data_IF_854944599925
#
_entry.id   IF_854944599925
#
_cell.length_a   1.000
_cell.length_b   1.000
_cell.length_c   1.000
_cell.angle_alpha   90.00
_cell.angle_beta   90.00
_cell.angle_gamma   90.00
#
_symmetry.space_group_name_H-M   'P 1'
#
loop_
_entity.id
_entity.type
_entity.pdbx_description
1 polymer ?
#
# COMPACT_ATOMS: atom_id res chain seq x y z
N UNK A 1 0.05 -16.24 -8.90
CA UNK A 1 0.06 -16.09 -10.55
C UNK A 1 1.54 -16.33 -11.51
N UNK A 2 1.07 -16.49 -12.74
CA UNK A 2 2.00 -16.62 -14.30
C UNK A 2 2.65 -14.80 -14.58
N UNK A 3 4.10 -14.56 -14.23
CA UNK A 3 4.13 -13.40 -14.94
C UNK A 3 3.52 -13.25 -16.31
N UNK A 4 3.42 -12.20 -17.21
CA UNK A 4 3.02 -11.59 -18.37
C UNK A 4 4.28 -10.86 -19.07
N UNK A 5 4.36 -10.79 -20.43
CA UNK A 5 5.16 -9.87 -20.80
C UNK A 5 5.49 -8.39 -20.39
N UNK A 6 4.53 -7.93 -20.01
CA UNK A 6 4.15 -6.71 -19.52
C UNK A 6 5.01 -6.54 -18.02
N UNK A 7 5.18 -7.85 -17.26
CA UNK A 7 5.78 -7.66 -15.84
C UNK A 7 7.22 -7.19 -16.27
N UNK A 8 7.71 -7.68 -17.50
CA UNK A 8 9.31 -7.19 -17.68
C UNK A 8 9.46 -5.68 -17.40
N UNK A 9 9.12 -5.19 -18.14
CA UNK A 9 8.79 -3.67 -18.85
C UNK A 9 8.31 -2.86 -17.44
N UNK A 10 6.88 -3.39 -16.55
CA UNK A 10 7.18 -3.56 -15.46
C UNK A 10 7.94 -2.82 -14.07
N UNK A 11 8.78 -4.51 -13.76
CA UNK A 11 10.35 -4.28 -13.63
C UNK A 11 11.53 -3.35 -13.83
N UNK A 12 11.65 -2.70 -15.16
CA UNK A 12 12.49 -1.59 -15.68
C UNK A 12 11.75 -0.69 -14.67
N UNK A 13 11.12 -0.24 -15.24
CA UNK A 13 9.98 0.99 -14.70
C UNK A 13 10.56 1.00 -13.02
N UNK A 14 10.15 0.06 -12.31
CA UNK A 14 10.08 -0.07 -10.96
C UNK A 14 11.92 0.45 -10.77
N UNK A 15 12.51 -0.62 -11.60
CA UNK A 15 14.38 -0.49 -11.05
C UNK A 15 14.86 0.98 -10.88
N UNK A 16 14.28 1.47 -12.07
CA UNK A 16 14.61 2.99 -11.94
C UNK A 16 13.97 3.90 -10.87
N UNK A 17 12.60 3.29 -11.05
CA UNK A 17 11.76 4.31 -9.66
C UNK A 17 12.66 4.01 -8.21
N UNK A 18 13.01 2.59 -7.79
CA UNK A 18 13.60 2.33 -6.71
C UNK A 18 14.86 2.93 -6.78
N UNK A 19 15.75 3.17 -7.47
CA UNK A 19 17.40 3.51 -7.69
C UNK A 19 17.24 5.07 -7.73
N UNK A 20 16.18 5.55 -7.90
CA UNK A 20 16.14 6.93 -7.43
C UNK A 20 15.54 7.56 -6.72
N UNK A 21 15.17 7.07 -5.73
CA UNK A 21 15.00 6.97 -4.37
C UNK A 21 15.70 6.87 -3.10
N UNK A 22 17.10 5.85 -3.81
CA UNK A 22 18.11 5.40 -3.36
C UNK A 22 19.00 6.62 -3.27
N UNK A 23 19.62 7.08 -4.42
CA UNK A 23 20.91 7.97 -4.87
C UNK A 23 20.01 8.86 -5.77
N UNK A 24 20.77 9.71 -6.07
CA UNK A 24 20.56 11.35 -6.44
C UNK A 24 21.79 10.51 -8.09
N UNK A 25 22.80 9.84 -7.82
CA UNK A 25 23.98 9.43 -8.27
C UNK A 25 23.62 8.44 -10.10
N UNK A 26 23.49 9.71 -11.03
CA UNK A 26 23.13 8.89 -12.13
C UNK A 26 24.07 7.79 -12.93
N UNK A 27 25.45 7.92 -12.72
CA UNK A 27 26.25 7.18 -13.21
C UNK A 27 26.01 5.23 -12.37
N UNK A 28 25.78 5.46 -11.24
CA UNK A 28 24.69 4.39 -10.55
C UNK A 28 23.74 4.09 -10.83
N UNK A 29 22.51 5.00 -11.12
CA UNK A 29 21.50 4.79 -11.77
C UNK A 29 21.55 4.12 -13.12
N UNK A 30 22.35 4.43 -14.16
CA UNK A 30 22.58 3.30 -15.35
C UNK A 30 22.82 2.36 -14.75
N UNK A 31 24.27 1.86 -13.66
CA UNK A 31 24.75 0.82 -13.93
C UNK A 31 23.89 -0.21 -13.08
N UNK A 32 22.88 0.21 -12.53
CA UNK A 32 21.52 -0.49 -11.87
C UNK A 32 20.71 -0.94 -12.90
N UNK A 33 20.49 -0.32 -13.91
CA UNK A 33 19.29 -0.82 -14.89
C UNK A 33 20.08 -1.80 -15.84
N UNK A 34 21.34 -0.88 -16.14
CA UNK A 34 21.90 -2.10 -16.78
C UNK A 34 22.33 -3.85 -16.34
N UNK A 35 22.23 -4.13 -15.12
CA UNK A 35 22.58 -5.31 -14.40
C UNK A 35 21.33 -5.38 -14.28
N UNK A 36 19.86 -5.05 -13.93
CA UNK A 36 18.34 -5.25 -14.07
C UNK A 36 18.18 -5.88 -15.55
N UNK A 37 18.67 -5.25 -16.35
CA UNK A 37 18.06 -5.71 -17.94
C UNK A 37 18.54 -6.94 -18.20
N UNK A 38 19.84 -7.10 -17.78
CA UNK A 38 20.66 -8.63 -17.88
C UNK A 38 20.33 -9.42 -17.04
N UNK A 39 19.49 -9.30 -15.66
CA UNK A 39 19.18 -10.24 -14.58
C UNK A 39 17.85 -10.65 -15.70
N UNK A 40 17.07 -9.63 -16.17
CA UNK A 40 15.90 -9.71 -16.60
C UNK A 40 16.00 -10.89 -17.65
N UNK A 41 16.73 -10.69 -18.96
CA UNK A 41 17.20 -11.17 -20.20
C UNK A 41 17.31 -12.98 -19.84
N UNK A 42 17.76 -13.29 -18.49
CA UNK A 42 18.22 -14.53 -17.91
C UNK A 42 17.61 -15.17 -17.50
N UNK A 43 16.17 -14.71 -16.88
CA UNK A 43 15.06 -15.59 -16.47
C UNK A 43 13.84 -16.03 -17.08
N UNK A 44 13.55 -16.75 -16.65
CA UNK A 44 11.94 -17.15 -17.39
C UNK A 44 10.83 -15.88 -17.38
N UNK A 45 10.42 -15.26 -18.19
CA UNK A 45 9.35 -14.53 -17.59
C UNK A 45 7.94 -15.04 -17.28
N UNK A 46 8.11 -16.36 -17.48
CA UNK A 46 6.75 -17.08 -17.11
C UNK A 46 6.66 -17.81 -15.50
N UNK A 47 7.50 -17.38 -14.57
CA UNK A 47 7.82 -17.03 -13.22
C UNK A 47 6.87 -16.42 -12.80
N UNK A 48 6.93 -16.01 -11.49
CA UNK A 48 6.16 -15.37 -10.65
C UNK A 48 6.76 -14.08 -11.00
N UNK A 49 5.67 -13.25 -10.82
CA UNK A 49 6.30 -11.87 -10.39
C UNK A 49 7.04 -11.07 -9.26
N UNK A 50 6.69 -11.74 -8.07
CA UNK A 50 7.03 -11.39 -7.54
C UNK A 50 8.74 -12.01 -7.19
N UNK A 51 8.95 -13.26 -7.63
CA UNK A 51 10.32 -13.60 -7.46
C UNK A 51 11.75 -12.59 -8.78
N UNK A 52 10.69 -11.91 -9.79
CA UNK A 52 11.31 -11.22 -10.96
C UNK A 52 11.38 -10.27 -9.95
N UNK A 53 10.76 -9.25 -9.04
CA UNK A 53 10.88 -8.58 -8.55
C UNK A 53 12.13 -8.58 -7.14
N UNK A 54 12.25 -9.82 -6.71
CA UNK A 54 13.41 -10.10 -5.55
C UNK A 54 14.63 -9.85 -5.57
N UNK A 55 14.65 -10.53 -7.59
CA UNK A 55 15.64 -10.38 -7.78
C UNK A 55 16.60 -8.87 -8.85
N UNK A 56 15.29 -8.34 -8.68
CA UNK A 56 15.66 -6.70 -9.31
C UNK A 56 16.10 -5.97 -7.85
N UNK A 57 15.52 -5.87 -6.57
CA UNK A 57 15.50 -5.28 -5.63
C UNK A 57 17.10 -5.81 -5.04
N UNK A 58 17.72 -7.07 -4.85
CA UNK A 58 18.69 -7.79 -4.60
C UNK A 58 19.81 -6.83 -5.23
N UNK A 59 19.89 -6.93 -6.53
CA UNK A 59 20.81 -5.63 -7.41
C UNK A 59 20.74 -4.30 -7.11
N UNK A 60 19.54 -3.58 -6.30
CA UNK A 60 19.27 -2.05 -6.34
C UNK A 60 20.41 -2.27 -5.20
N UNK A 61 19.75 -3.26 -3.75
CA UNK A 61 20.67 -3.20 -2.90
C UNK A 61 21.79 -3.14 -2.80
N UNK A 62 22.04 -4.24 -3.58
CA UNK A 62 24.03 -4.60 -3.32
C UNK A 62 24.42 -3.51 -4.02
N UNK A 63 23.78 -2.49 -4.99
CA UNK A 63 24.38 -1.47 -5.20
C UNK A 63 24.50 -0.23 -4.64
N UNK A 64 23.23 -0.21 -4.07
CA UNK A 64 23.13 1.12 -3.10
C UNK A 64 23.71 1.17 -1.76
N UNK A 65 23.77 0.05 -1.45
CA UNK A 65 23.93 -0.20 0.10
C UNK A 65 22.69 -0.02 1.11
N UNK A 66 21.63 0.47 0.20
CA UNK A 66 19.94 0.86 0.41
C UNK A 66 19.26 -0.57 1.00
N UNK A 67 19.02 -0.91 2.12
CA UNK A 67 17.89 -2.15 2.01
C UNK A 67 16.58 -1.53 1.74
N UNK A 68 16.28 -0.51 1.97
CA UNK A 68 14.78 0.64 2.05
C UNK A 68 14.76 0.95 1.57
N UNK A 69 14.95 1.88 0.50
CA UNK A 69 14.71 2.75 -0.38
C UNK A 69 13.25 3.84 -0.39
N UNK A 70 12.12 3.04 0.59
CA UNK A 70 11.39 3.67 0.62
C UNK A 70 11.11 4.48 1.62
N UNK A 71 11.67 3.84 2.79
CA UNK A 71 11.36 4.61 4.19
C UNK A 71 11.01 6.02 4.38
N UNK A 72 11.72 6.92 3.60
CA UNK A 72 11.31 7.73 3.69
C UNK A 72 10.37 8.54 3.23
N UNK A 73 9.82 7.51 2.05
CA UNK A 73 8.86 8.01 1.62
C UNK A 73 7.75 7.73 2.37
N UNK A 74 7.78 6.56 3.08
CA UNK A 74 6.52 5.62 3.85
C UNK A 74 6.77 6.29 5.11
N UNK A 75 7.35 6.74 5.67
CA UNK A 75 7.51 8.10 7.13
C UNK A 75 6.50 9.06 6.91
N UNK A 76 6.84 9.76 5.21
CA UNK A 76 6.04 10.93 5.06
C UNK A 76 4.96 10.55 4.54
N UNK A 77 4.40 9.81 3.97
CA UNK A 77 3.13 9.32 3.69
C UNK A 77 1.90 8.79 5.25
N UNK A 78 3.03 8.28 5.74
CA UNK A 78 2.67 8.02 7.47
C UNK A 78 2.27 9.03 7.99
N UNK A 79 2.86 10.16 7.91
CA UNK A 79 2.69 11.41 9.09
C UNK A 79 1.83 12.10 8.49
N UNK A 80 1.80 12.61 7.04
CA UNK A 80 0.46 13.16 6.49
C UNK A 80 -0.70 12.45 6.62
N UNK A 81 -1.20 11.30 6.37
CA UNK A 81 -2.58 10.90 6.85
C UNK A 81 -2.68 10.71 8.60
N UNK A 82 -1.83 11.03 9.85
CA UNK A 82 -2.03 10.82 10.57
C UNK A 82 -2.17 12.52 11.24
N UNK A 83 -2.28 13.17 10.97
CA UNK A 83 -2.11 14.90 10.63
C UNK A 83 -3.83 15.11 10.93
N UNK A 84 -4.04 14.24 9.58
CA UNK A 84 -5.79 14.43 9.35
C UNK A 84 -6.30 13.31 10.11
N UNK A 85 -6.07 12.44 11.28
CA UNK A 85 -6.50 11.68 11.72
C UNK A 85 -7.68 11.68 12.63
N UNK A 86 -7.25 13.17 13.63
CA UNK A 86 -8.78 13.72 14.46
C UNK A 86 -10.21 13.66 13.73
N UNK A 87 -9.54 14.46 12.66
CA UNK A 87 -10.58 14.49 11.55
C UNK A 87 -11.59 13.62 10.88
N UNK A 88 -10.68 12.78 10.34
CA UNK A 88 -11.65 11.81 9.69
C UNK A 88 -12.11 10.81 10.87
N UNK A 89 -11.67 10.53 12.68
CA UNK A 89 -12.02 10.00 13.17
C UNK A 89 -13.64 10.60 13.81
N UNK A 90 -13.59 12.23 13.61
CA UNK A 90 -14.60 12.51 13.64
C UNK A 90 -15.66 12.37 12.80
N UNK A 91 -15.28 12.66 11.67
CA UNK A 91 -16.32 12.37 10.75
C UNK A 91 -16.92 10.74 10.29
N UNK A 92 -16.20 9.67 10.88
CA UNK A 92 -16.87 8.12 10.59
C UNK A 92 -17.59 8.42 11.99
N UNK A 93 -17.34 9.29 13.23
CA UNK A 93 -18.17 9.03 14.72
C UNK A 93 -19.53 10.14 14.13
N UNK A 94 -19.72 10.67 12.98
CA UNK A 94 -21.03 11.36 12.79
C UNK A 94 -21.64 11.23 11.73
N UNK A 95 -21.07 10.09 11.10
CA UNK A 95 -21.58 9.85 9.65
C UNK A 95 -22.93 8.81 10.69
N UNK A 96 -23.71 8.94 9.15
CA UNK A 96 -25.17 8.14 9.03
C UNK A 96 -24.71 6.17 9.60
N UNK A 97 -23.67 5.72 9.06
CA UNK A 97 -22.91 4.60 9.07
C UNK A 97 -21.64 4.27 9.26
N UNK A 98 -21.12 4.89 10.39
CA UNK A 98 -19.95 5.10 10.73
C UNK A 98 -18.80 3.63 10.37
N UNK A 99 -19.17 2.05 10.39
CA UNK A 99 -18.77 1.34 10.03
C UNK A 99 -18.20 1.43 7.96
N UNK A 100 -19.44 1.75 7.28
CA UNK A 100 -19.33 1.79 6.33
C UNK A 100 -18.67 2.96 5.87
N UNK A 101 -18.49 4.19 6.36
CA UNK A 101 -17.65 5.41 6.31
C UNK A 101 -16.24 4.87 6.49
N UNK A 102 -15.60 4.11 7.50
CA UNK A 102 -14.92 3.91 7.47
C UNK A 102 -14.08 2.90 6.79
N UNK A 103 -15.43 2.01 6.28
CA UNK A 103 -14.48 1.08 5.04
C UNK A 103 -14.09 1.94 3.71
N UNK A 104 -15.08 2.58 3.51
CA UNK A 104 -14.72 4.13 2.02
C UNK A 104 -13.34 4.61 2.40
N UNK A 105 -12.84 4.65 3.57
CA UNK A 105 -11.72 5.87 3.95
C UNK A 105 -10.51 4.06 3.90
N UNK A 106 -10.56 3.00 4.48
CA UNK A 106 -9.79 1.93 4.12
C UNK A 106 -9.59 1.79 2.54
N UNK A 107 -10.44 2.04 1.67
CA UNK A 107 -10.17 1.61 0.26
C UNK A 107 -10.04 3.45 -0.16
N UNK A 108 -9.80 4.36 0.49
CA UNK A 108 -9.39 5.54 -0.33
C UNK A 108 -7.90 5.39 -0.09
N UNK A 109 -7.12 4.55 1.14
CA UNK A 109 -5.75 5.05 1.80
C UNK A 109 -5.13 4.13 0.46
N UNK A 110 -5.75 2.94 -0.24
CA UNK A 110 -4.99 2.39 -1.00
C UNK A 110 -4.90 3.19 -2.75
N UNK A 111 -6.36 4.13 -3.10
CA UNK A 111 -6.11 4.77 -3.68
C UNK A 111 -4.93 6.19 -3.98
N UNK A 112 -4.52 6.32 -2.77
CA UNK A 112 -3.98 7.31 -2.69
C UNK A 112 -2.42 6.53 -1.79
N UNK A 113 -1.93 6.33 -3.56
CA UNK A 113 -0.30 5.71 -3.62
C UNK A 113 0.35 7.05 -3.62
N UNK A 114 0.34 7.28 -2.21
CA UNK A 114 1.72 8.67 -1.76
C UNK A 114 3.37 8.41 -2.70
N UNK A 115 3.19 7.31 -2.87
CA UNK A 115 4.41 6.89 -3.80
C UNK A 115 5.00 7.31 -5.45
N UNK A 116 3.62 7.82 -5.89
CA UNK A 116 3.27 7.51 -7.81
C UNK A 116 3.39 9.03 -8.39
N UNK A 117 2.48 9.88 -7.60
CA UNK A 117 2.02 11.03 -8.42
C UNK A 117 1.91 12.10 -7.79
N UNK A 118 2.88 13.43 -8.38
CA UNK A 118 2.90 14.97 -7.37
C UNK A 118 1.24 15.40 -7.28
N UNK A 119 1.22 15.85 -6.18
CA UNK A 119 0.16 16.93 -6.01
C UNK A 119 -1.02 16.40 -5.87
N UNK A 120 -1.37 15.28 -4.52
CA UNK A 120 -2.79 14.46 -4.35
C UNK A 120 -3.05 15.48 -3.65
N UNK A 121 -4.19 15.88 -3.85
CA UNK A 121 -5.07 16.45 -2.89
C UNK A 121 -6.06 15.17 -1.74
N UNK A 122 -5.53 14.89 -0.62
CA UNK A 122 -5.64 13.92 0.01
C UNK A 122 -7.46 13.98 0.68
N UNK A 123 -7.77 15.49 0.87
CA UNK A 123 -9.23 16.02 0.84
C UNK A 123 -10.29 15.61 0.04
N UNK A 124 -9.57 15.85 -1.28
CA UNK A 124 -10.70 16.10 -2.32
C UNK A 124 -10.89 14.63 -2.95
N UNK A 125 -10.21 13.38 -2.73
CA UNK A 125 -9.85 12.23 -2.94
C UNK A 125 -11.23 11.73 -1.83
N UNK A 126 -10.78 11.80 -0.84
CA UNK A 126 -12.05 11.35 0.22
C UNK A 126 -12.93 11.65 0.24
N UNK A 127 -13.24 12.77 -0.21
CA UNK A 127 -14.90 13.77 -0.74
C UNK A 127 -15.26 12.51 -1.85
N UNK A 128 -14.75 12.30 -3.13
CA UNK A 128 -14.89 11.46 -3.91
C UNK A 128 -14.56 10.60 -3.48
N UNK A 129 -14.51 9.45 -2.85
CA UNK A 129 -14.57 8.49 -2.31
C UNK A 129 -15.62 7.90 -1.91
N UNK A 130 -16.12 9.05 -0.63
CA UNK A 130 -17.24 8.82 -0.31
C UNK A 130 -18.34 9.09 -0.55
N UNK A 131 -18.16 9.79 -1.95
CA UNK A 131 -19.73 9.95 -2.74
C UNK A 131 -19.68 8.81 -4.00
N UNK A 132 -18.82 7.73 -3.79
CA UNK A 132 -18.69 7.17 -4.95
C UNK A 132 -18.96 5.84 -4.24
N UNK A 133 -20.15 4.98 -4.82
CA UNK A 133 -20.40 3.34 -4.67
C UNK A 133 -19.38 2.25 -5.05
N UNK A 134 -19.37 1.58 -4.36
CA UNK A 134 -18.55 0.31 -4.66
C UNK A 134 -19.06 -0.63 -6.02
N UNK A 135 -18.68 -0.56 -6.85
CA UNK A 135 -19.10 -1.35 -7.79
C UNK A 135 -19.20 -2.79 -7.31
N UNK A 136 -18.52 -3.59 -7.10
CA UNK A 136 -18.98 -4.69 -5.85
C UNK A 136 -18.83 -3.97 -4.45
N UNK A 137 -20.27 -4.15 -3.98
CA UNK A 137 -20.95 -4.05 -2.80
C UNK A 137 -20.74 -5.23 -1.53
N UNK A 138 -19.85 -6.25 -0.68
CA UNK A 138 -20.21 -6.62 0.14
C UNK A 138 -20.27 -6.16 1.46
N UNK A 139 -20.25 -4.80 1.58
CA UNK A 139 -20.38 -4.17 3.12
C UNK A 139 -21.55 -4.57 3.92
N UNK A 140 -22.97 -5.00 3.32
CA UNK A 140 -23.65 -5.84 4.20
C UNK A 140 -23.76 -6.90 4.39
N UNK A 141 -23.01 -7.54 3.73
CA UNK A 141 -22.47 -9.38 4.26
C UNK A 141 -21.03 -9.21 5.36
N UNK A 142 -20.40 -8.08 5.33
CA UNK A 142 -18.96 -7.80 6.06
C UNK A 142 -19.90 -7.41 7.40
N UNK A 143 -21.07 -6.45 7.56
CA UNK A 143 -21.68 -5.86 8.73
C UNK A 143 -21.96 -7.26 9.47
N UNK A 144 -22.99 -7.77 8.78
CA UNK A 144 -23.37 -8.84 9.48
C UNK A 144 -22.14 -10.36 9.95
N UNK A 145 -21.37 -10.00 9.59
CA UNK A 145 -20.50 -11.26 9.71
C UNK A 145 -19.78 -10.96 10.69
N UNK A 146 -19.77 -9.66 11.16
CA UNK A 146 -18.87 -8.76 12.42
C UNK A 146 -19.65 -9.04 13.46
N UNK A 147 -20.74 -9.27 13.37
CA UNK A 147 -21.85 -9.09 14.70
C UNK A 147 -21.79 -10.40 15.33
N UNK A 148 -21.12 -11.05 14.55
CA UNK A 148 -20.84 -12.23 15.27
C UNK A 148 -19.26 -13.38 15.66
N UNK A 149 -18.83 -11.97 14.74
CA UNK A 149 -17.38 -12.54 14.57
C UNK A 149 -16.44 -12.30 16.10
N UNK A 150 -15.75 -13.49 16.64
CA UNK A 150 -15.54 -12.98 18.05
C UNK A 150 -13.55 -12.41 17.49
N UNK A 151 -12.81 -12.77 16.21
CA UNK A 151 -12.11 -12.11 15.68
C UNK A 151 -11.57 -11.50 14.37
N UNK A 152 -10.93 -10.27 13.87
CA UNK A 152 -10.34 -10.36 12.62
C UNK A 152 -8.82 -10.41 12.41
N UNK A 153 -8.73 -11.02 10.95
CA UNK A 153 -7.53 -10.94 10.60
C UNK A 153 -7.40 -9.79 9.46
N UNK A 154 -6.74 -9.47 9.78
CA UNK A 154 -6.08 -8.02 8.71
C UNK A 154 -4.99 -8.10 7.63
N UNK A 155 -4.83 -8.15 6.44
CA UNK A 155 -3.64 -7.97 5.87
C UNK A 155 -3.19 -6.87 5.26
N UNK A 156 -2.71 -6.09 6.04
CA UNK A 156 -1.74 -4.97 5.28
C UNK A 156 -1.26 -4.89 3.94
N UNK A 157 -1.40 -3.51 3.16
CA UNK A 157 -0.54 -3.57 1.95
C UNK A 157 0.48 -2.49 2.54
N UNK A 158 0.12 -1.26 2.54
CA UNK A 158 1.18 -0.22 2.19
C UNK A 158 1.12 1.04 3.37
N UNK A 159 1.91 1.79 3.41
CA UNK A 159 2.28 2.54 4.22
C UNK A 159 1.56 4.03 4.39
N UNK A 160 0.63 4.51 4.72
CA UNK A 160 0.03 5.61 4.66
C UNK A 160 -1.50 4.60 4.84
N UNK A 161 -1.60 3.95 4.09
CA UNK A 161 -2.87 3.34 4.20
C UNK A 161 -3.29 2.38 5.28
N UNK A 162 -2.48 1.66 6.07
CA UNK A 162 -2.05 1.38 7.23
C UNK A 162 -2.63 2.02 8.36
N UNK A 163 -2.68 3.61 8.11
CA UNK A 163 -3.42 4.81 8.99
C UNK A 163 -5.22 5.07 8.93
N UNK A 164 -4.90 4.65 7.61
CA UNK A 164 -7.10 4.48 7.28
C UNK A 164 -7.67 2.91 7.36
N UNK A 165 -6.36 1.57 7.74
CA UNK A 165 -6.96 0.43 8.61
C UNK A 165 -7.02 0.68 9.67
N UNK A 166 -6.06 1.60 10.50
CA UNK A 166 -6.52 1.79 11.81
C UNK A 166 -7.49 1.82 12.29
N UNK A 167 -8.18 3.81 11.39
CA UNK A 167 -9.26 3.83 11.42
C UNK A 167 -10.32 2.60 11.49
N UNK A 168 -10.73 2.07 10.70
CA UNK A 168 -11.72 0.55 10.13
C UNK A 168 -11.58 -0.02 11.50
N UNK A 169 -9.95 -0.69 11.83
CA UNK A 169 -10.05 -1.42 13.08
C UNK A 169 -10.93 -1.35 14.39
N UNK A 170 -10.29 0.49 14.82
CA UNK A 170 -10.81 1.12 15.78
C UNK A 170 -12.54 0.85 15.58
N UNK A 171 -12.90 1.36 14.57
CA UNK A 171 -14.09 1.45 14.52
C UNK A 171 -15.24 -0.03 14.67
N UNK A 172 -14.83 -1.08 14.32
CA UNK A 172 -14.77 -2.41 14.29
C UNK A 172 -15.10 -3.43 15.63
N UNK A 173 -13.76 -2.10 16.40
CA UNK A 173 -13.47 -2.92 17.75
C UNK A 173 -14.86 -1.99 18.52
N UNK A 174 -15.18 -0.54 18.23
CA UNK A 174 -16.18 0.23 19.04
C UNK A 174 -17.80 -0.48 18.52
N UNK A 175 -17.96 -0.86 17.29
CA UNK A 175 -19.72 -1.34 17.26
C UNK A 175 -19.79 -3.33 17.18
N UNK A 176 -18.50 -4.07 17.34
CA UNK A 176 -18.82 -5.11 17.36
C UNK A 176 -18.18 -5.87 18.79
N UNK A 177 -18.80 -7.35 19.03
CA UNK A 177 -17.91 -8.11 20.18
C UNK A 177 -16.73 -8.94 19.97
N UNK A 178 -15.91 -8.12 18.77
CA UNK A 178 -14.78 -8.42 18.68
C UNK A 178 -13.90 -8.07 19.58
N UNK A 179 -12.77 -9.44 20.01
CA UNK A 179 -12.21 -9.74 21.02
C UNK A 179 -10.92 -9.83 20.87
N UNK A 180 -10.26 -9.85 19.27
CA UNK A 180 -9.14 -9.89 18.93
C UNK A 180 -9.15 -9.15 17.75
N UNK A 181 -8.06 -8.62 16.98
CA UNK A 181 -7.58 -8.31 16.10
C UNK A 181 -6.21 -9.16 15.64
N UNK A 182 -6.00 -9.16 14.54
CA UNK A 182 -4.60 -9.66 14.00
C UNK A 182 -3.85 -8.85 12.80
N UNK A 183 -3.29 -8.12 12.70
CA UNK A 183 -2.92 -7.13 11.45
C UNK A 183 -1.49 -8.11 11.08
N UNK A 184 -1.28 -8.72 9.92
CA UNK A 184 -0.51 -9.03 9.36
C UNK A 184 0.48 -8.21 8.48
N UNK A 185 1.80 -7.60 8.79
CA UNK A 185 2.54 -6.90 7.80
C UNK A 185 3.57 -7.58 6.88
N UNK A 186 4.67 -6.95 6.28
CA UNK A 186 5.66 -7.96 5.39
C UNK A 186 6.98 -8.47 6.61
N UNK A 187 7.57 -9.16 6.34
CA UNK A 187 8.84 -9.33 7.15
C UNK A 187 10.06 -8.69 6.87
N UNK A 188 9.48 -7.96 5.72
CA UNK A 188 10.85 -6.94 5.55
C UNK A 188 10.59 -5.80 4.41
N UNK A 189 11.26 -4.94 4.35
CA UNK A 189 10.89 -4.12 3.83
C UNK A 189 11.14 -4.38 1.94
N UNK A 190 9.70 -4.05 1.04
CA UNK A 190 9.12 -3.96 0.01
C UNK A 190 8.53 -3.02 -0.50
N UNK A 191 8.99 -2.33 -1.68
CA UNK A 191 8.18 -1.13 -2.04
C UNK A 191 7.47 -0.08 -0.92
N UNK A 192 6.36 0.62 -1.16
CA UNK A 192 6.26 1.18 0.20
C UNK A 192 5.62 0.04 1.38
N UNK A 193 5.15 -1.14 1.18
CA UNK A 193 4.40 -1.87 2.06
C UNK A 193 5.08 -1.86 3.66
#
# INVERSE_FOLDING_TARGET
>A
MKARIECVLCQQQQALRVVRLATDDHALHETVLRQVLSHLATIPWTDDPMTMSQGVYALINKATGNPDPYNALKSRSNREILALYPELQHQIRTSDDPLLTACKFAVAGNIMDFGAHAAFNVQETIDHVLQTDFAINAYPRLKTDLESASSVLLFADNAGELVFDKLLLETMLAQTPLKRLTVVVKEFPIIND
#
